data_IF_177909568566
#
_entry.id   IF_177909568566
#
_cell.length_a   1.000
_cell.length_b   1.000
_cell.length_c   1.000
_cell.angle_alpha   90.00
_cell.angle_beta   90.00
_cell.angle_gamma   90.00
#
_symmetry.space_group_name_H-M   'P 1'
#
loop_
_entity.id
_entity.type
_entity.pdbx_description
1 polymer ?
#
# COMPACT_ATOMS: atom_id res chain seq x y z
N UNK A 1 -7.08 -8.99 -0.29
CA UNK A 1 -6.19 -7.98 -0.76
C UNK A 1 -5.64 -8.09 -2.27
N UNK A 2 -5.39 -7.93 -2.93
CA UNK A 2 -4.91 -8.30 -4.46
C UNK A 2 -3.56 -8.17 -4.42
N UNK A 3 -2.59 -6.87 -3.65
CA UNK A 3 -1.76 -6.27 -3.73
C UNK A 3 -1.45 -6.46 -2.08
N UNK A 4 0.17 -7.14 -1.60
CA UNK A 4 0.38 -6.92 -0.45
C UNK A 4 1.94 -7.17 -0.60
N UNK A 5 2.48 -6.30 1.04
CA UNK A 5 4.03 -6.09 0.56
C UNK A 5 4.26 -6.86 2.02
N UNK A 6 4.84 -7.99 2.03
CA UNK A 6 5.24 -8.59 3.88
C UNK A 6 6.82 -8.57 4.14
N UNK A 7 7.09 -8.71 5.22
CA UNK A 7 8.62 -9.21 5.70
C UNK A 7 8.98 -10.70 5.91
N UNK A 8 9.06 -11.74 5.38
CA UNK A 8 9.28 -13.03 5.50
C UNK A 8 10.66 -13.70 4.89
N UNK A 9 10.29 -15.02 5.05
CA UNK A 9 11.62 -15.58 4.45
C UNK A 9 10.31 -16.25 3.13
N UNK A 10 10.85 -15.96 2.18
CA UNK A 10 10.01 -16.44 0.74
C UNK A 10 9.79 -17.86 0.44
N UNK A 11 10.49 -18.53 0.60
CA UNK A 11 10.94 -20.27 0.79
C UNK A 11 9.34 -20.85 2.17
N UNK A 12 8.94 -19.75 2.75
CA UNK A 12 7.88 -20.04 3.60
C UNK A 12 6.56 -19.82 3.52
N UNK A 13 6.56 -19.37 2.14
CA UNK A 13 5.55 -18.19 1.95
C UNK A 13 4.35 -19.12 1.20
N UNK A 14 3.01 -19.52 1.64
CA UNK A 14 2.18 -19.91 0.91
C UNK A 14 1.82 -18.98 -0.22
N UNK A 15 1.74 -19.93 -1.48
CA UNK A 15 1.44 -19.35 -2.72
C UNK A 15 1.07 -20.21 -3.92
N UNK A 16 0.29 -20.24 -4.83
CA UNK A 16 0.33 -20.83 -6.22
C UNK A 16 1.77 -20.76 -6.51
N UNK A 17 2.38 -19.98 -6.88
CA UNK A 17 3.49 -19.62 -7.52
C UNK A 17 4.60 -18.63 -6.90
N UNK A 18 5.97 -19.29 -6.86
CA UNK A 18 7.04 -18.45 -5.92
C UNK A 18 7.91 -18.42 -7.19
N UNK A 19 8.20 -16.86 -7.01
CA UNK A 19 8.86 -16.58 -8.43
C UNK A 19 10.87 -16.61 -7.57
N UNK A 20 11.65 -16.90 -8.39
CA UNK A 20 12.81 -17.36 -8.60
C UNK A 20 13.54 -16.59 -9.62
N UNK A 21 14.59 -15.61 -8.85
CA UNK A 21 15.91 -15.10 -9.39
C UNK A 21 16.81 -16.07 -10.25
N UNK A 22 16.27 -16.94 -11.06
CA UNK A 22 16.92 -17.80 -11.72
C UNK A 22 18.20 -16.89 -12.35
N UNK A 23 19.46 -17.85 -12.43
CA UNK A 23 20.70 -17.35 -13.53
C UNK A 23 19.95 -17.97 -14.67
N UNK A 24 20.97 -16.99 -16.25
CA UNK A 24 20.46 -18.13 -17.05
C UNK A 24 20.80 -19.37 -17.71
N UNK A 25 21.89 -19.88 -17.16
CA UNK A 25 22.28 -21.20 -17.39
C UNK A 25 21.94 -21.97 -16.29
N UNK A 26 21.47 -23.67 -16.43
CA UNK A 26 21.12 -23.76 -15.24
C UNK A 26 22.25 -24.05 -14.12
N UNK A 27 22.38 -23.67 -13.41
CA UNK A 27 23.30 -23.53 -12.15
C UNK A 27 22.63 -22.64 -10.59
N UNK A 28 23.18 -23.08 -9.33
CA UNK A 28 22.30 -22.39 -8.14
C UNK A 28 23.35 -21.16 -8.11
N UNK A 29 22.64 -20.11 -8.16
CA UNK A 29 23.30 -18.90 -7.78
C UNK A 29 23.04 -18.59 -5.81
N UNK A 30 23.18 -17.30 -5.80
CA UNK A 30 23.25 -16.72 -4.27
C UNK A 30 21.77 -16.41 -3.90
N UNK A 31 21.83 -15.89 -2.53
CA UNK A 31 20.63 -15.61 -1.70
C UNK A 31 19.24 -15.46 -2.27
N UNK A 32 18.50 -15.46 -2.84
CA UNK A 32 16.82 -15.97 -3.27
C UNK A 32 17.17 -17.14 -3.52
N UNK A 33 17.60 -17.13 -4.82
CA UNK A 33 18.01 -18.28 -5.65
C UNK A 33 18.50 -19.91 -4.78
N UNK A 34 19.56 -19.73 -4.20
CA UNK A 34 20.41 -20.87 -3.49
C UNK A 34 19.10 -21.40 -2.11
N UNK A 35 18.76 -20.11 -1.42
CA UNK A 35 17.54 -20.51 -0.44
C UNK A 35 16.04 -21.05 -1.23
N UNK A 36 15.67 -21.02 -2.44
CA UNK A 36 14.62 -21.62 -3.06
C UNK A 36 15.36 -23.15 -3.66
N UNK A 37 16.34 -23.51 -4.41
CA UNK A 37 17.15 -24.74 -4.07
C UNK A 37 17.37 -25.47 -3.12
N UNK A 38 17.51 -25.40 -1.82
CA UNK A 38 17.86 -25.45 -0.84
C UNK A 38 16.51 -25.75 -0.35
N UNK A 39 15.47 -25.19 -0.23
CA UNK A 39 14.28 -25.50 0.22
C UNK A 39 12.74 -26.31 -0.15
N UNK A 40 13.37 -26.26 -1.68
CA UNK A 40 12.48 -27.13 -2.43
C UNK A 40 13.34 -28.87 -2.93
N UNK A 41 14.47 -28.60 -2.82
CA UNK A 41 15.27 -29.87 -2.92
C UNK A 41 16.41 -29.49 -4.14
N UNK A 42 17.33 -29.73 -3.53
CA UNK A 42 18.36 -28.95 -4.64
C UNK A 42 18.04 -30.15 -5.93
N UNK A 43 18.53 -31.15 -5.84
CA UNK A 43 18.63 -32.25 -6.56
C UNK A 43 17.90 -32.58 -7.64
N UNK A 44 16.03 -32.04 -7.05
CA UNK A 44 14.90 -32.69 -8.24
C UNK A 44 15.02 -31.28 -8.72
N UNK A 45 14.69 -29.98 -8.42
CA UNK A 45 14.90 -28.38 -8.94
C UNK A 45 15.80 -28.54 -10.10
N UNK A 46 17.28 -28.83 -9.64
CA UNK A 46 18.06 -28.81 -10.62
C UNK A 46 18.06 -29.56 -11.80
N UNK A 47 17.26 -30.85 -12.06
CA UNK A 47 17.52 -31.97 -12.70
C UNK A 47 15.83 -31.22 -13.23
N UNK A 48 15.15 -30.38 -12.72
CA UNK A 48 14.02 -30.45 -13.51
C UNK A 48 14.46 -28.62 -14.14
N UNK A 49 15.35 -27.94 -13.70
CA UNK A 49 15.30 -26.53 -14.20
C UNK A 49 16.46 -27.34 -15.61
N UNK A 50 17.59 -28.29 -15.47
CA UNK A 50 18.77 -28.66 -16.87
C UNK A 50 17.33 -29.13 -17.83
N UNK A 51 16.43 -29.56 -17.98
CA UNK A 51 15.80 -29.67 -18.95
C UNK A 51 14.59 -28.79 -19.20
N UNK A 52 14.78 -27.18 -19.01
CA UNK A 52 14.63 -26.06 -19.78
C UNK A 52 15.72 -25.32 -20.10
N UNK A 53 16.64 -25.61 -19.72
CA UNK A 53 17.86 -24.95 -20.61
C UNK A 53 18.01 -23.80 -20.22
N UNK A 54 18.68 -23.09 -21.24
CA UNK A 54 18.41 -21.67 -21.13
C UNK A 54 17.21 -20.64 -21.06
N UNK A 55 17.32 -19.47 -20.18
CA UNK A 55 16.23 -18.72 -19.58
C UNK A 55 16.82 -16.89 -19.97
N UNK A 56 16.64 -16.66 -21.19
CA UNK A 56 17.30 -15.12 -21.41
C UNK A 56 17.10 -14.05 -20.04
N UNK A 57 17.39 -13.03 -20.40
CA UNK A 57 17.12 -12.08 -19.46
C UNK A 57 15.65 -11.39 -19.49
N UNK A 58 14.91 -11.30 -18.85
CA UNK A 58 13.61 -10.54 -18.98
C UNK A 58 12.93 -12.22 -19.23
N UNK A 59 12.83 -13.45 -19.37
CA UNK A 59 12.00 -14.32 -19.59
C UNK A 59 12.23 -15.03 -18.64
N UNK A 60 10.58 -15.57 -18.63
CA UNK A 60 10.03 -16.60 -17.69
C UNK A 60 9.97 -18.02 -17.66
N UNK A 61 10.13 -18.79 -17.29
CA UNK A 61 10.11 -20.76 -17.52
C UNK A 61 9.74 -21.38 -15.99
N UNK A 62 8.59 -21.98 -15.48
CA UNK A 62 8.19 -22.68 -14.66
C UNK A 62 8.69 -24.18 -14.55
N UNK A 63 9.05 -24.49 -13.29
CA UNK A 63 8.95 -25.70 -12.61
C UNK A 63 7.94 -26.30 -11.50
N UNK A 64 7.51 -27.55 -11.23
CA UNK A 64 6.94 -27.67 -10.08
C UNK A 64 7.78 -27.49 -9.02
N UNK A 65 6.76 -27.03 -7.83
CA UNK A 65 7.54 -26.43 -6.38
C UNK A 65 8.21 -27.38 -5.39
N UNK A 66 7.90 -28.77 -5.83
CA UNK A 66 8.44 -29.66 -5.15
C UNK A 66 8.27 -29.57 -3.56
N UNK A 67 9.03 -29.25 -2.42
CA UNK A 67 9.27 -29.60 -1.08
C UNK A 67 8.67 -28.17 -0.84
N UNK A 68 8.16 -27.23 -1.42
CA UNK A 68 7.81 -25.76 -0.93
C UNK A 68 6.04 -25.55 -1.07
N UNK A 69 5.88 -24.85 -0.18
CA UNK A 69 4.54 -24.78 -0.17
C UNK A 69 3.65 -23.88 -1.32
N UNK A 70 4.25 -24.55 -2.61
CA UNK A 70 3.35 -24.03 -3.47
C UNK A 70 2.86 -24.59 -4.74
N UNK A 71 2.80 -24.55 -5.77
CA UNK A 71 2.59 -25.60 -6.99
C UNK A 71 3.71 -25.07 -7.81
N UNK A 72 4.16 -23.64 -7.92
CA UNK A 72 4.98 -23.89 -9.09
C UNK A 72 5.86 -23.09 -8.38
N UNK A 73 7.52 -23.10 -9.08
CA UNK A 73 8.58 -22.25 -9.12
C UNK A 73 8.55 -21.23 -10.47
N UNK A 74 8.57 -20.28 -10.50
CA UNK A 74 8.54 -19.27 -11.92
C UNK A 74 9.99 -18.71 -11.88
N UNK A 75 10.66 -19.39 -12.95
CA UNK A 75 12.20 -18.89 -12.77
C UNK A 75 12.38 -17.85 -13.85
N UNK A 76 12.60 -16.43 -12.98
CA UNK A 76 13.31 -15.18 -14.15
C UNK A 76 14.76 -14.61 -14.05
N UNK A 77 15.14 -14.46 -15.22
CA UNK A 77 16.32 -13.98 -15.00
C UNK A 77 16.06 -12.34 -15.12
N UNK A 78 16.67 -11.68 -13.90
CA UNK A 78 16.77 -9.93 -14.32
C UNK A 78 18.17 -9.71 -14.68
N UNK A 79 18.12 -8.52 -14.58
CA UNK A 79 19.48 -8.02 -15.63
C UNK A 79 20.49 -7.63 -14.46
N UNK A 80 21.52 -7.31 -15.12
CA UNK A 80 22.80 -7.21 -14.18
C UNK A 80 22.86 -5.57 -14.55
N UNK A 81 22.95 -5.06 -13.51
CA UNK A 81 22.69 -3.40 -13.41
C UNK A 81 24.16 -3.09 -13.79
N UNK A 82 24.28 -2.25 -14.89
CA UNK A 82 25.42 -1.38 -15.33
C UNK A 82 25.37 -0.11 -15.13
N UNK A 83 24.53 0.85 -15.24
CA UNK A 83 24.64 1.97 -15.53
C UNK A 83 23.26 2.90 -16.38
N UNK A 84 22.04 1.42 -16.45
CA UNK A 84 20.62 1.65 -16.63
C UNK A 84 20.44 2.25 -18.49
N UNK A 85 21.60 2.15 -19.19
CA UNK A 85 21.89 2.69 -20.56
C UNK A 85 21.64 1.57 -21.72
N UNK A 86 21.81 0.35 -20.79
CA UNK A 86 22.14 -0.77 -21.85
C UNK A 86 20.59 -2.02 -21.59
N UNK A 87 19.17 -1.25 -21.34
CA UNK A 87 17.77 -1.89 -21.65
C UNK A 87 17.70 -2.56 -19.96
N UNK A 88 18.46 -2.39 -19.18
CA UNK A 88 18.01 -2.88 -18.03
C UNK A 88 16.55 -2.99 -17.30
N UNK A 89 15.86 -1.68 -17.42
CA UNK A 89 14.90 -0.90 -17.02
C UNK A 89 13.32 -2.04 -17.64
N UNK A 90 13.77 -2.01 -19.07
CA UNK A 90 13.22 -2.97 -19.83
C UNK A 90 13.07 -4.22 -19.56
N UNK A 91 14.25 -4.65 -19.63
CA UNK A 91 14.73 -5.83 -19.05
C UNK A 91 14.08 -6.51 -17.62
N UNK A 92 14.13 -5.56 -16.53
CA UNK A 92 13.56 -5.86 -15.32
C UNK A 92 12.18 -5.89 -15.34
N UNK A 93 11.23 -5.41 -16.13
CA UNK A 93 10.10 -4.91 -16.76
C UNK A 93 9.40 -6.67 -17.38
N UNK A 94 10.42 -6.43 -18.20
CA UNK A 94 9.82 -7.96 -18.94
C UNK A 94 9.86 -9.30 -18.07
N UNK A 95 10.52 -9.11 -16.55
CA UNK A 95 10.62 -10.21 -15.60
C UNK A 95 9.34 -10.26 -14.66
N UNK A 96 8.93 -8.82 -14.80
CA UNK A 96 7.15 -8.85 -13.98
C UNK A 96 6.34 -9.41 -14.57
N UNK A 97 6.60 -8.97 -16.18
CA UNK A 97 5.29 -9.16 -17.18
C UNK A 97 5.40 -10.77 -17.43
N UNK A 98 6.06 -10.97 -17.94
CA UNK A 98 6.62 -12.71 -18.23
C UNK A 98 6.28 -13.62 -17.29
N UNK A 99 6.62 -13.09 -15.65
CA UNK A 99 6.54 -13.85 -14.49
C UNK A 99 4.68 -13.97 -14.28
N UNK A 100 4.33 -13.18 -14.45
CA UNK A 100 2.68 -12.22 -13.86
C UNK A 100 1.91 -13.25 -15.05
N UNK A 101 1.93 -12.93 -16.24
CA UNK A 101 1.28 -13.42 -17.33
C UNK A 101 1.27 -15.37 -17.75
N UNK A 102 2.81 -15.82 -16.74
CA UNK A 102 2.66 -17.45 -17.03
C UNK A 102 2.17 -18.05 -15.87
N UNK A 103 2.33 -17.01 -14.63
CA UNK A 103 1.67 -17.41 -13.13
C UNK A 103 -0.29 -17.54 -13.84
N UNK A 104 -0.65 -16.79 -14.56
CA UNK A 104 -1.77 -16.44 -15.19
C UNK A 104 -2.50 -17.38 -15.67
N UNK A 105 -1.57 -17.90 -17.04
CA UNK A 105 -1.73 -18.79 -18.06
C UNK A 105 -1.48 -20.47 -17.31
N UNK A 106 -1.07 -20.41 -16.06
CA UNK A 106 -1.41 -21.88 -15.35
C UNK A 106 -2.39 -21.64 -14.34
N UNK A 107 -3.27 -20.49 -14.48
CA UNK A 107 -4.22 -20.75 -13.26
C UNK A 107 -4.17 -20.60 -11.71
N UNK A 108 -2.87 -19.77 -11.52
CA UNK A 108 -2.53 -18.97 -10.58
C UNK A 108 -3.45 -18.40 -9.76
N UNK A 109 -4.15 -18.35 -8.81
CA UNK A 109 -4.61 -17.51 -7.79
C UNK A 109 -3.86 -16.28 -6.98
N UNK A 110 -2.35 -17.29 -6.71
CA UNK A 110 -1.56 -16.02 -5.72
C UNK A 110 -0.35 -16.58 -6.41
N UNK A 111 0.59 -15.12 -6.54
CA UNK A 111 2.00 -15.27 -6.67
C UNK A 111 3.08 -14.86 -5.69
N UNK A 112 3.62 -14.91 -5.29
CA UNK A 112 5.13 -14.34 -4.47
C UNK A 112 6.14 -13.88 -5.25
N UNK A 113 6.67 -12.69 -5.18
CA UNK A 113 8.28 -12.27 -5.85
C UNK A 113 9.27 -11.76 -4.97
N UNK A 114 9.97 -11.95 -5.06
CA UNK A 114 11.48 -11.11 -4.30
C UNK A 114 11.51 -9.90 -5.09
N UNK A 115 12.35 -9.53 -4.42
CA UNK A 115 12.66 -7.96 -5.46
C UNK A 115 13.73 -8.19 -6.00
N UNK A 116 13.23 -8.51 -7.61
CA UNK A 116 14.13 -8.76 -8.55
C UNK A 116 15.45 -7.28 -8.87
N UNK A 117 16.42 -8.80 -9.14
CA UNK A 117 17.79 -7.61 -9.45
C UNK A 117 18.22 -6.96 -8.17
N UNK A 118 17.50 -6.62 -7.12
CA UNK A 118 17.99 -5.64 -6.02
C UNK A 118 19.18 -6.32 -5.21
N UNK A 119 19.70 -7.48 -5.35
CA UNK A 119 20.53 -8.29 -4.54
C UNK A 119 21.61 -7.72 -4.97
N UNK A 120 22.24 -9.43 -5.89
CA UNK A 120 23.50 -10.01 -6.08
C UNK A 120 23.76 -8.55 -7.74
N UNK A 121 22.89 -8.43 -8.41
CA UNK A 121 22.84 -7.93 -9.62
C UNK A 121 22.46 -6.67 -9.88
N UNK A 122 22.89 -6.10 -8.58
CA UNK A 122 23.14 -4.39 -7.98
C UNK A 122 22.15 -3.24 -8.93
N UNK A 123 21.01 -3.78 -9.10
CA UNK A 123 20.08 -2.72 -9.61
C UNK A 123 19.68 -1.84 -8.23
N UNK A 124 19.62 -0.66 -8.85
CA UNK A 124 18.94 0.25 -7.73
C UNK A 124 18.00 -0.04 -6.72
N UNK A 125 17.35 -0.11 -5.73
CA UNK A 125 16.47 -0.59 -5.09
C UNK A 125 15.12 -0.40 -5.39
N UNK A 126 15.24 1.52 -5.40
CA UNK A 126 13.99 2.35 -5.46
C UNK A 126 13.54 2.04 -7.00
N UNK A 127 14.23 1.68 -7.77
CA UNK A 127 13.86 1.86 -9.07
C UNK A 127 13.36 0.71 -9.38
N UNK A 128 14.09 -0.48 -8.56
CA UNK A 128 13.50 -1.75 -8.94
C UNK A 128 12.22 -2.16 -8.43
N UNK A 129 11.96 -1.75 -7.51
CA UNK A 129 10.84 -1.43 -6.19
C UNK A 129 9.69 -0.50 -6.92
N UNK A 130 10.11 0.47 -7.56
CA UNK A 130 9.29 1.52 -9.10
C UNK A 130 8.96 0.90 -10.19
N UNK A 131 9.37 0.16 -10.62
CA UNK A 131 9.44 -0.67 -12.11
C UNK A 131 8.32 -1.80 -11.03
N UNK A 132 8.72 -2.76 -10.30
CA UNK A 132 7.93 -3.62 -9.29
C UNK A 132 6.26 -3.36 -9.29
N UNK A 133 6.47 -2.39 -8.75
CA UNK A 133 5.02 -1.79 -8.30
C UNK A 133 4.36 -1.30 -9.35
N UNK A 134 4.44 -0.48 -10.51
CA UNK A 134 4.14 -0.22 -11.69
C UNK A 134 3.91 -1.25 -12.70
N UNK A 135 4.21 -2.34 -12.60
CA UNK A 135 3.95 -3.48 -13.31
C UNK A 135 2.79 -4.32 -12.77
N UNK A 136 3.20 -4.86 -11.29
CA UNK A 136 1.88 -5.49 -10.92
C UNK A 136 0.84 -4.86 -10.81
N UNK A 137 0.49 -3.09 -10.19
CA UNK A 137 -0.36 -2.76 -10.58
C UNK A 137 -1.06 -2.77 -11.98
N UNK A 138 -0.48 -2.70 -12.94
CA UNK A 138 -0.68 -2.87 -14.45
C UNK A 138 -1.06 -3.82 -14.35
N UNK A 139 -0.91 -4.95 -14.25
CA UNK A 139 -1.58 -6.20 -13.89
C UNK A 139 -2.65 -6.42 -13.58
N UNK A 140 -2.91 -6.16 -12.59
CA UNK A 140 -3.80 -6.59 -10.97
C UNK A 140 -5.33 -5.41 -11.55
N UNK A 141 -5.06 -3.87 -12.59
CA UNK A 141 -6.00 -3.47 -12.99
C UNK A 141 -6.89 -4.30 -14.07
N UNK A 142 -6.44 -5.63 -14.68
CA UNK A 142 -6.52 -6.30 -15.59
C UNK A 142 -7.33 -7.51 -15.32
N UNK A 143 -6.45 -8.27 -14.52
CA UNK A 143 -6.39 -9.83 -13.56
C UNK A 143 -6.91 -9.25 -12.57
N UNK A 144 -7.61 -10.63 -11.82
CA UNK A 144 -7.80 -11.24 -10.58
C UNK A 144 -6.54 -11.91 -9.80
N UNK A 145 -5.84 -11.53 -8.92
CA UNK A 145 -4.75 -12.24 -8.42
C UNK A 145 -4.27 -11.70 -7.26
N UNK A 146 -3.96 -12.31 -6.19
CA UNK A 146 -3.27 -12.32 -4.93
C UNK A 146 -1.33 -11.97 -5.17
N UNK A 147 -0.93 -10.72 -5.11
CA UNK A 147 0.18 -10.50 -5.51
C UNK A 147 0.83 -10.26 -4.58
N UNK A 148 1.99 -10.74 -3.97
CA UNK A 148 2.71 -10.79 -2.58
C UNK A 148 4.30 -10.27 -3.23
N UNK A 149 4.37 -9.33 -2.82
CA UNK A 149 6.22 -8.39 -2.56
C UNK A 149 6.58 -9.19 -1.64
N UNK A 150 7.44 -9.55 -1.41
CA UNK A 150 8.25 -10.74 -0.43
C UNK A 150 9.88 -10.06 -0.07
N UNK A 151 10.27 -9.24 1.07
CA UNK A 151 11.23 -8.80 1.66
C UNK A 151 11.99 -9.30 2.78
N UNK A 152 13.09 -9.79 2.88
CA UNK A 152 13.86 -10.59 4.03
C UNK A 152 13.81 -9.35 5.18
N UNK A 153 14.03 -8.30 4.51
CA UNK A 153 15.02 -6.70 5.32
C UNK A 153 14.05 -5.61 4.94
N UNK A 154 13.50 -4.88 5.55
CA UNK A 154 12.83 -3.62 5.46
C UNK A 154 13.90 -2.81 4.60
N UNK A 155 15.13 -2.91 4.59
CA UNK A 155 16.00 -2.46 4.69
C UNK A 155 16.41 -2.39 3.18
N UNK A 156 15.84 -3.73 2.79
CA UNK A 156 15.58 -3.35 1.32
C UNK A 156 14.67 -2.91 0.21
N UNK A 157 14.43 -2.54 0.99
CA UNK A 157 12.58 -1.79 0.23
C UNK A 157 13.69 -0.13 0.63
N UNK A 158 13.80 0.48 -0.45
CA UNK A 158 14.70 1.71 -0.74
C UNK A 158 13.07 2.26 -1.62
N UNK A 159 13.03 3.26 -0.86
CA UNK A 159 11.84 4.53 -2.06
C UNK A 159 13.05 5.72 -2.57
N UNK A 160 12.31 6.23 -2.97
CA UNK A 160 13.41 7.61 -3.65
C UNK A 160 13.71 8.57 -2.40
N UNK A 161 15.02 9.01 -2.30
CA UNK A 161 15.21 9.94 -1.43
C UNK A 161 14.22 11.09 -1.40
N UNK A 162 14.32 11.51 -2.61
CA UNK A 162 13.21 12.85 -2.95
C UNK A 162 11.73 12.54 -2.08
N UNK A 163 11.44 10.82 -2.32
CA UNK A 163 10.02 10.58 -1.68
C UNK A 163 10.12 10.50 -0.01
N UNK A 164 11.11 10.14 0.34
CA UNK A 164 11.87 9.74 1.94
C UNK A 164 11.94 11.28 2.34
N UNK A 165 12.69 12.12 2.08
CA UNK A 165 12.85 13.12 2.65
C UNK A 165 11.69 14.37 2.27
N UNK A 166 10.75 14.23 1.68
CA UNK A 166 9.79 14.64 1.33
C UNK A 166 8.76 14.46 2.89
N UNK A 167 8.63 13.01 2.90
CA UNK A 167 7.59 12.16 4.07
C UNK A 167 8.51 13.11 5.60
N UNK A 168 9.81 12.70 5.39
CA UNK A 168 10.44 12.96 6.76
C UNK A 168 10.19 14.48 7.02
N UNK A 169 10.54 15.76 5.79
CA UNK A 169 10.57 16.93 6.13
C UNK A 169 8.86 17.18 6.91
N UNK A 170 7.77 16.55 6.43
CA UNK A 170 6.33 16.55 6.54
C UNK A 170 6.06 16.30 8.12
N UNK A 171 6.60 15.34 8.28
CA UNK A 171 6.46 14.60 9.84
C UNK A 171 7.29 15.93 10.85
N UNK A 172 8.48 15.93 10.73
CA UNK A 172 9.03 17.16 11.48
C UNK A 172 8.35 18.37 11.38
N UNK A 173 7.65 18.96 10.39
CA UNK A 173 6.92 20.44 10.24
C UNK A 173 5.78 20.05 10.93
N UNK A 174 5.34 18.92 10.98
CA UNK A 174 3.95 18.93 11.41
C UNK A 174 4.13 18.85 12.99
N UNK A 175 5.27 17.92 14.05
CA UNK A 175 5.46 17.64 15.24
C UNK A 175 5.55 18.89 15.89
N UNK A 176 6.60 19.66 14.94
CA UNK A 176 7.29 20.82 15.45
C UNK A 176 5.67 21.89 15.70
N UNK A 177 4.97 22.10 14.87
CA UNK A 177 3.71 22.68 14.76
C UNK A 177 2.62 22.51 15.63
N UNK A 178 2.90 20.93 16.20
CA UNK A 178 2.29 20.78 17.06
C UNK A 178 2.28 21.04 19.09
N UNK A 179 4.17 20.94 18.80
CA UNK A 179 4.95 21.23 20.07
C UNK A 179 4.43 23.21 20.45
N UNK A 180 4.96 23.79 19.23
CA UNK A 180 4.65 25.09 19.25
C UNK A 180 3.61 25.64 19.62
N UNK A 181 1.97 24.63 19.21
CA UNK A 181 0.51 24.75 19.33
C UNK A 181 0.53 24.42 21.16
N UNK A 182 0.97 23.43 21.47
CA UNK A 182 0.76 22.81 23.16
C UNK A 182 1.77 24.36 23.83
N UNK A 183 2.85 24.72 23.52
CA UNK A 183 3.76 25.67 24.39
C UNK A 183 2.79 27.22 24.02
N UNK A 184 1.97 27.67 23.14
CA UNK A 184 0.87 28.34 22.65
C UNK A 184 -0.09 28.27 23.42
N UNK A 185 -0.79 27.36 23.86
CA UNK A 185 -2.08 26.95 24.72
C UNK A 185 -1.20 27.11 25.79
N UNK A 186 -0.41 26.39 26.33
CA UNK A 186 0.37 26.53 28.33
C UNK A 186 0.65 27.92 28.27
N UNK A 187 1.11 28.84 27.62
CA UNK A 187 1.23 30.43 27.68
C UNK A 187 -0.06 31.05 27.89
N UNK A 188 -0.97 30.59 27.01
CA UNK A 188 -2.79 31.46 27.43
C UNK A 188 -2.69 30.52 28.48
N UNK A 189 -3.15 29.65 28.81
CA UNK A 189 -3.57 29.06 30.41
C UNK A 189 -3.03 29.62 31.40
N UNK A 190 -1.87 29.83 31.40
CA UNK A 190 -0.71 30.70 32.08
C UNK A 190 -1.64 31.90 32.28
N UNK A 191 -1.28 32.89 31.55
CA UNK A 191 -1.42 33.98 31.46
C UNK A 191 -3.26 34.13 31.67
N UNK A 192 -4.14 33.21 31.46
CA UNK A 192 -5.61 33.26 32.18
C UNK A 192 -5.27 33.03 33.78
N UNK A 193 -4.86 32.02 34.03
CA UNK A 193 -4.34 31.69 35.64
C UNK A 193 -3.97 33.18 36.50
N UNK A 194 -3.18 33.93 35.62
CA UNK A 194 -2.11 35.18 36.48
C UNK A 194 -3.07 36.27 36.69
N UNK A 195 -4.32 36.04 35.39
CA UNK A 195 -5.28 37.20 35.09
C UNK A 195 -6.54 37.03 36.17
N UNK A 196 -6.76 35.67 36.58
CA UNK A 196 -7.58 35.47 37.52
C UNK A 196 -7.29 35.83 39.03
N UNK A 197 -5.91 35.71 39.21
CA UNK A 197 -5.48 36.00 40.81
C UNK A 197 -5.62 37.91 40.55
N UNK A 198 -6.40 38.29 40.04
CA UNK A 198 -6.25 39.65 39.93
C UNK A 198 -7.19 40.66 39.84
N UNK A 199 -8.71 40.11 39.24
CA UNK A 199 -9.69 41.03 38.79
C UNK A 199 -11.05 40.02 38.82
N UNK A 200 -12.44 40.30 39.87
CA UNK A 200 -13.46 39.88 39.45
C UNK A 200 -13.81 40.92 38.58
N UNK A 201 -14.14 39.99 37.28
CA UNK A 201 -14.74 40.95 36.25
C UNK A 201 -14.97 39.97 35.74
N UNK A 202 -16.55 39.30 35.04
CA UNK A 202 -16.93 38.95 34.25
C UNK A 202 -16.23 39.06 32.32
N UNK A 203 -15.66 37.22 32.45
CA UNK A 203 -15.24 37.25 31.25
C UNK A 203 -15.89 35.96 30.28
N UNK A 204 -17.06 36.26 29.39
CA UNK A 204 -17.68 35.29 28.84
C UNK A 204 -16.30 34.49 28.21
N UNK A 205 -16.48 33.17 27.92
CA UNK A 205 -15.52 32.30 27.02
C UNK A 205 -16.17 32.30 25.85
N UNK A 206 -15.14 32.93 24.77
CA UNK A 206 -14.56 32.68 23.64
C UNK A 206 -16.01 31.76 22.95
N UNK A 207 -16.62 31.76 22.06
CA UNK A 207 -17.79 30.63 21.80
C UNK A 207 -16.74 29.60 20.95
N UNK A 208 -17.22 27.74 21.01
CA UNK A 208 -16.80 26.72 20.15
C UNK A 208 -16.76 27.01 18.72
N UNK A 209 -16.59 26.60 18.24
CA UNK A 209 -16.60 26.64 17.03
C UNK A 209 -18.60 26.01 16.51
N UNK A 210 -19.13 27.01 15.69
CA UNK A 210 -20.28 26.66 15.39
C UNK A 210 -21.23 25.60 15.41
N UNK A 211 -21.28 24.76 16.63
CA UNK A 211 -22.16 23.89 16.48
C UNK A 211 -23.64 24.11 15.28
N UNK A 212 -24.02 23.50 14.36
CA UNK A 212 -25.20 23.59 13.64
C UNK A 212 -26.48 24.08 14.76
N UNK A 213 -26.62 25.35 14.79
CA UNK A 213 -27.82 25.32 15.60
C UNK A 213 -28.98 24.53 15.69
N UNK A 214 -29.43 23.85 16.33
CA UNK A 214 -29.72 22.64 16.85
C UNK A 214 -31.33 22.97 18.35
N UNK A 215 -31.31 24.30 18.35
CA UNK A 215 -31.91 25.14 19.29
C UNK A 215 -33.55 24.86 18.44
N UNK A 216 -34.63 23.88 19.15
CA UNK A 216 -35.79 23.92 18.92
C UNK A 216 -36.12 22.57 17.65
N UNK A 217 -35.29 21.83 17.36
CA UNK A 217 -35.57 20.43 16.83
C UNK A 217 -35.82 19.60 17.87
N UNK A 218 -36.32 18.56 17.68
CA UNK A 218 -36.94 17.34 18.39
C UNK A 218 -36.02 16.39 18.04
N UNK A 219 -35.57 15.46 18.64
CA UNK A 219 -34.86 14.40 18.44
C UNK A 219 -34.94 14.07 17.52
N UNK A 220 -36.00 13.79 17.28
CA UNK A 220 -36.65 12.61 15.91
C UNK A 220 -35.90 13.94 14.31
N UNK A 221 -36.34 14.63 14.98
CA UNK A 221 -36.15 15.76 13.72
C UNK A 221 -34.56 15.76 12.82
N UNK A 222 -34.05 15.44 14.08
CA UNK A 222 -32.11 15.59 14.31
C UNK A 222 -31.73 14.23 13.76
N UNK A 223 -32.66 12.87 14.45
CA UNK A 223 -32.29 11.85 13.35
C UNK A 223 -32.87 11.59 12.47
N UNK A 224 -33.84 12.34 12.01
CA UNK A 224 -34.57 12.25 10.16
C UNK A 224 -33.42 13.18 9.55
N UNK A 225 -32.34 14.19 9.53
CA UNK A 225 -31.71 15.03 9.51
C UNK A 225 -30.45 14.23 9.64
N UNK A 226 -30.00 12.60 9.95
CA UNK A 226 -28.90 12.39 9.92
C UNK A 226 -28.41 11.75 8.30
N UNK A 227 -27.54 12.40 8.14
CA UNK A 227 -26.71 12.81 6.85
C UNK A 227 -26.27 11.15 6.03
N UNK A 228 -26.14 11.16 4.87
CA UNK A 228 -25.45 9.80 4.48
C UNK A 228 -24.93 8.50 5.27
N UNK A 229 -25.30 7.27 5.28
CA UNK A 229 -24.34 6.72 6.17
C UNK A 229 -22.96 6.90 5.22
N UNK A 230 -21.52 6.36 5.51
CA UNK A 230 -20.68 6.05 4.67
C UNK A 230 -21.05 5.09 3.68
N UNK A 231 -21.79 4.07 3.60
CA UNK A 231 -21.70 3.68 2.38
C UNK A 231 -22.57 4.33 1.07
N UNK A 232 -23.98 5.07 1.41
CA UNK A 232 -24.67 5.70 0.85
C UNK A 232 -23.64 6.97 0.23
N UNK A 233 -22.64 7.48 0.90
CA UNK A 233 -21.82 8.61 0.79
C UNK A 233 -21.11 8.05 -0.16
N UNK A 234 -19.98 6.70 0.10
CA UNK A 234 -19.17 6.01 -0.31
C UNK A 234 -19.97 5.90 -2.08
N UNK A 235 -20.78 5.37 -2.41
CA UNK A 235 -21.72 5.08 -3.47
C UNK A 235 -21.80 5.96 -4.31
N UNK A 236 -22.33 7.36 -3.73
CA UNK A 236 -22.51 8.99 -4.16
C UNK A 236 -21.16 9.41 -4.88
N UNK A 237 -20.12 9.35 -4.52
CA UNK A 237 -18.75 9.61 -4.91
C UNK A 237 -18.26 8.59 -5.84
N UNK A 238 -18.57 7.64 -5.91
CA UNK A 238 -18.28 6.54 -6.94
C UNK A 238 -18.68 6.92 -7.98
N UNK A 239 -20.70 7.26 -8.41
CA UNK A 239 -21.34 7.45 -9.06
C UNK A 239 -21.07 9.37 -9.67
N UNK A 240 -20.41 10.11 -9.01
CA UNK A 240 -19.99 10.60 -9.27
C UNK A 240 -18.39 10.80 -10.17
N UNK A 241 -17.84 10.09 -9.75
CA UNK A 241 -16.23 10.20 -10.47
C UNK A 241 -16.51 9.77 -11.38
N UNK A 242 -17.85 8.81 -12.25
CA UNK A 242 -17.65 8.06 -13.32
C UNK A 242 -17.02 6.87 -13.42
N UNK A 243 -16.23 6.39 -12.27
CA UNK A 243 -15.59 4.90 -12.62
C UNK A 243 -16.60 4.13 -12.14
N UNK A 244 -16.29 3.09 -12.96
CA UNK A 244 -17.13 1.51 -12.62
C UNK A 244 -16.47 1.26 -11.07
N UNK A 245 -17.20 0.25 -10.70
CA UNK A 245 -17.43 -0.53 -9.32
C UNK A 245 -16.02 -1.18 -9.24
N UNK A 246 -15.44 -1.75 -11.05
CA UNK A 246 -14.60 -2.78 -10.66
C UNK A 246 -13.19 -2.02 -10.57
N UNK A 247 -13.21 -1.09 -11.39
CA UNK A 247 -11.88 -0.23 -11.35
C UNK A 247 -11.79 0.53 -9.87
N UNK A 248 -12.85 1.06 -9.14
CA UNK A 248 -12.78 1.45 -8.29
C UNK A 248 -12.46 0.21 -6.91
N UNK A 249 -12.56 -0.69 -7.03
CA UNK A 249 -12.00 -1.61 -5.81
C UNK A 249 -10.89 -2.60 -6.09
N UNK A 250 -10.71 -2.47 -7.82
CA UNK A 250 -8.97 -2.43 -7.68
C UNK A 250 -8.16 -1.51 -7.63
N UNK A 251 -8.46 -0.07 -8.04
CA UNK A 251 -7.25 1.03 -7.59
C UNK A 251 -7.12 1.46 -6.21
N UNK A 252 -8.26 0.55 -5.37
CA UNK A 252 -8.64 0.80 -3.43
C UNK A 252 -7.63 -0.04 -3.15
N UNK A 253 -7.26 -1.14 -4.09
CA UNK A 253 -6.60 -2.44 -3.60
C UNK A 253 -7.24 -3.49 -2.76
N UNK A 254 -8.91 -3.46 -2.60
CA UNK A 254 -9.77 -3.85 -1.81
C UNK A 254 -10.29 -5.20 -2.71
N UNK A 255 -10.19 -6.39 -1.83
CA UNK A 255 -10.64 -7.66 -2.77
C UNK A 255 -12.58 -7.69 -3.01
N UNK A 256 -12.62 -8.12 -4.07
CA UNK A 256 -13.96 -7.82 -4.75
C UNK A 256 -15.30 -8.11 -3.50
N UNK A 257 -15.05 -9.33 -3.08
CA UNK A 257 -15.90 -9.85 -1.80
C UNK A 257 -15.92 -8.54 -0.65
N UNK A 258 -14.94 -8.37 -0.54
CA UNK A 258 -15.01 -6.87 0.52
C UNK A 258 -16.14 -5.79 0.08
N UNK A 259 -15.89 -5.56 -1.16
CA UNK A 259 -16.61 -4.18 -1.79
C UNK A 259 -17.89 -4.39 -2.31
N UNK A 260 -18.25 -6.08 -2.12
CA UNK A 260 -19.90 -6.45 -2.64
C UNK A 260 -20.33 -6.63 -1.34
N UNK A 261 -19.74 -6.44 -0.41
CA UNK A 261 -20.25 -6.49 1.02
C UNK A 261 -20.37 -5.13 1.28
N UNK A 262 -20.32 -3.86 1.06
CA UNK A 262 -20.48 -2.74 1.41
C UNK A 262 -21.55 -2.58 0.48
N UNK A 263 -21.51 -2.79 -0.87
CA UNK A 263 -22.37 -2.26 -1.63
C UNK A 263 -23.60 -2.94 -1.20
N UNK A 264 -24.09 -3.77 -0.48
CA UNK A 264 -25.15 -5.01 0.05
C UNK A 264 -25.57 -4.47 1.34
N UNK A 265 -25.03 -3.65 2.14
CA UNK A 265 -25.11 -3.55 3.77
C UNK A 265 -24.85 -1.99 3.64
N UNK A 266 -26.27 -1.50 4.13
CA UNK A 266 -26.28 -0.20 4.25
C UNK A 266 -25.41 0.54 5.64
N UNK A 267 -25.66 -0.20 6.68
CA UNK A 267 -24.96 0.28 7.70
C UNK A 267 -23.26 -0.85 7.98
N UNK A 268 -22.19 -0.94 6.92
CA UNK A 268 -21.16 -1.51 6.66
C UNK A 268 -20.43 0.01 7.25
N UNK A 269 -19.45 -0.55 8.28
CA UNK A 269 -19.08 0.13 9.05
C UNK A 269 -17.26 -0.30 8.38
N UNK A 270 -16.74 0.54 7.73
CA UNK A 270 -15.89 0.46 7.35
C UNK A 270 -14.66 0.19 8.28
N UNK A 271 -13.24 -0.25 8.17
CA UNK A 271 -12.22 -0.36 8.74
C UNK A 271 -11.45 1.01 8.22
N UNK A 272 -10.58 1.45 8.91
CA UNK A 272 -9.70 3.14 8.48
C UNK A 272 -8.73 2.91 7.79
N UNK A 273 -8.05 1.39 6.93
CA UNK A 273 -7.66 1.81 5.84
C UNK A 273 -8.54 0.68 4.81
N UNK A 274 -9.70 0.54 4.94
CA UNK A 274 -10.90 0.63 4.07
C UNK A 274 -11.49 1.66 3.43
N UNK A 275 -11.97 2.40 4.30
CA UNK A 275 -12.25 4.00 4.49
C UNK A 275 -10.96 4.96 3.60
N UNK A 276 -10.10 4.96 4.02
CA UNK A 276 -8.64 5.52 3.13
C UNK A 276 -8.74 4.91 1.68
N UNK A 277 -8.29 3.43 1.70
CA UNK A 277 -8.31 3.11 0.56
C UNK A 277 -9.04 3.41 -0.56
N UNK A 278 -10.46 3.56 -0.34
CA UNK A 278 -11.71 4.54 -1.27
C UNK A 278 -11.21 5.95 -1.39
N UNK A 279 -10.92 6.64 -0.19
CA UNK A 279 -10.70 8.22 -0.65
C UNK A 279 -9.50 8.05 -1.49
N UNK A 280 -8.46 7.57 -1.69
CA UNK A 280 -6.83 7.08 -2.59
C UNK A 280 -7.92 6.97 -3.61
N UNK A 281 -8.41 5.82 -3.66
CA UNK A 281 -8.66 5.25 -5.34
C UNK A 281 -9.64 6.06 -6.13
N UNK A 282 -10.30 7.08 -5.06
CA UNK A 282 -11.40 8.33 -5.68
C UNK A 282 -10.65 9.01 -5.92
N UNK A 283 -9.66 9.75 -5.52
CA UNK A 283 -8.64 10.91 -5.85
C UNK A 283 -9.16 12.15 -4.73
N UNK A 284 -10.06 11.85 -3.77
CA UNK A 284 -10.09 12.80 -3.00
C UNK A 284 -9.37 13.77 -2.25
N UNK A 285 -9.68 15.05 -2.67
CA UNK A 285 -9.19 16.07 -1.64
C UNK A 285 -9.26 16.15 -0.01
N UNK A 286 -8.86 16.57 0.87
CA UNK A 286 -8.60 16.88 2.31
C UNK A 286 -10.53 16.49 2.81
N UNK A 287 -10.76 17.73 2.38
CA UNK A 287 -11.97 18.07 2.71
C UNK A 287 -13.12 17.04 2.32
N UNK A 288 -13.30 16.50 1.63
CA UNK A 288 -14.28 15.48 1.05
C UNK A 288 -13.78 13.84 1.65
N UNK A 289 -12.39 13.61 2.01
CA UNK A 289 -12.21 12.86 2.62
C UNK A 289 -12.13 12.79 4.11
N UNK A 290 -12.47 13.72 4.97
CA UNK A 290 -12.32 14.01 5.47
C UNK A 290 -14.36 14.56 6.02
N UNK A 291 -14.73 14.37 5.29
CA UNK A 291 -16.42 13.86 5.31
C UNK A 291 -16.72 12.76 5.35
N UNK A 292 -16.12 11.93 4.11
CA UNK A 292 -16.45 10.37 4.19
C UNK A 292 -15.92 9.49 5.60
N UNK A 293 -14.99 9.94 6.06
CA UNK A 293 -14.40 9.29 6.73
C UNK A 293 -15.12 9.51 8.25
N UNK A 294 -15.51 10.67 8.61
CA UNK A 294 -16.47 11.13 9.46
C UNK A 294 -17.83 10.25 9.62
N UNK A 295 -18.38 9.94 8.34
CA UNK A 295 -19.39 9.11 8.34
C UNK A 295 -19.31 7.94 8.66
N UNK A 296 -17.93 7.23 9.19
CA UNK A 296 -17.59 5.75 9.92
C UNK A 296 -17.41 5.95 11.34
N UNK A 297 -17.21 7.81 11.86
CA UNK A 297 -16.50 7.30 13.04
C UNK A 297 -15.11 7.54 12.98
N UNK A 298 -14.61 7.90 12.17
CA UNK A 298 -12.79 7.74 11.46
C UNK A 298 -12.50 9.20 11.09
N UNK A 299 -11.64 9.49 12.11
CA UNK A 299 -10.71 10.94 12.02
C UNK A 299 -9.33 10.31 12.08
N UNK A 300 -8.75 11.32 10.95
CA UNK A 300 -6.92 11.26 11.25
C UNK A 300 -6.22 12.26 12.29
N UNK A 301 -5.26 11.75 12.99
CA UNK A 301 -5.19 12.07 13.92
C UNK A 301 -3.83 12.53 13.37
N UNK A 302 -2.99 13.80 14.10
CA UNK A 302 -1.97 14.59 13.82
C UNK A 302 -0.74 14.09 14.08
N UNK A 303 -0.92 13.08 15.34
CA UNK A 303 0.26 12.42 15.87
C UNK A 303 0.47 10.97 15.75
N UNK A 304 0.03 10.74 14.85
CA UNK A 304 -0.13 9.02 14.49
C UNK A 304 0.74 9.05 13.12
N UNK A 305 1.85 8.64 13.12
CA UNK A 305 2.48 8.34 11.54
C UNK A 305 1.92 7.40 10.12
N UNK A 306 1.06 6.74 10.83
CA UNK A 306 0.81 6.22 9.55
C UNK A 306 -1.24 7.56 9.03
N UNK A 307 -1.22 8.41 9.64
CA UNK A 307 -2.15 9.14 9.87
C UNK A 307 -1.34 10.32 8.47
N UNK A 308 -0.18 10.57 9.31
CA UNK A 308 0.49 11.81 8.55
C UNK A 308 1.31 11.37 7.24
N UNK A 309 1.16 10.53 6.83
CA UNK A 309 2.00 9.64 5.80
C UNK A 309 0.91 9.89 4.80
N UNK A 310 -0.46 9.11 5.16
CA UNK A 310 -1.67 9.90 4.62
C UNK A 310 -1.37 11.23 3.95
N UNK A 311 -1.62 11.93 5.07
CA UNK A 311 -2.06 13.07 4.83
C UNK A 311 -1.01 13.74 3.91
N UNK A 312 0.29 13.43 3.81
CA UNK A 312 1.25 13.70 3.04
C UNK A 312 0.76 13.54 1.77
N UNK A 313 0.71 11.92 1.14
CA UNK A 313 0.12 11.66 0.39
C UNK A 313 -0.88 12.46 -0.46
N UNK A 314 -1.90 12.74 0.42
CA UNK A 314 -2.96 13.32 -0.07
C UNK A 314 -2.78 15.03 -0.97
N UNK A 315 -1.85 15.67 0.18
CA UNK A 315 -1.66 17.16 0.26
C UNK A 315 -0.90 17.22 -1.27
N UNK A 316 -0.33 16.29 -1.48
CA UNK A 316 0.96 16.60 -2.47
C UNK A 316 0.23 15.56 -4.00
N UNK A 317 -1.23 15.56 -3.82
CA UNK A 317 -1.87 14.81 -4.91
C UNK A 317 -1.72 13.54 -5.32
N UNK A 318 -0.78 12.78 -4.68
CA UNK A 318 -0.11 11.77 -5.02
C UNK A 318 -1.23 10.64 -4.60
N UNK A 319 -2.21 10.02 -5.29
CA UNK A 319 -3.16 9.06 -5.16
C UNK A 319 -2.64 7.21 -5.58
N UNK A 320 -1.52 7.22 -5.77
CA UNK A 320 -0.60 5.84 -5.61
C UNK A 320 -0.91 4.82 -4.49
N UNK A 321 -1.61 3.89 -4.43
CA UNK A 321 -1.86 3.51 -3.41
C UNK A 321 -0.64 2.18 -3.16
N UNK A 322 -0.21 1.77 -4.62
CA UNK A 322 0.84 1.18 -4.28
C UNK A 322 2.09 1.32 -3.77
N UNK A 323 3.03 3.01 -3.89
CA UNK A 323 3.16 3.73 -3.97
C UNK A 323 3.40 4.10 -2.24
N UNK A 324 2.19 4.59 -1.77
CA UNK A 324 1.42 4.70 -0.47
C UNK A 324 2.01 3.40 0.17
N UNK A 325 1.34 2.31 0.04
CA UNK A 325 1.76 1.36 1.01
C UNK A 325 3.15 0.73 0.97
N UNK A 326 3.92 1.23 -0.10
CA UNK A 326 5.69 0.93 0.09
C UNK A 326 6.04 2.03 1.15
N UNK A 327 5.37 2.65 1.24
CA UNK A 327 6.18 4.20 2.11
C UNK A 327 5.90 3.57 3.37
N UNK A 328 4.44 3.40 3.53
CA UNK A 328 3.71 2.31 5.11
C UNK A 328 4.60 1.80 5.38
N UNK A 329 4.96 0.82 4.51
CA UNK A 329 5.89 -0.72 5.00
C UNK A 329 7.19 0.01 5.34
N UNK A 330 7.88 0.72 4.69
CA UNK A 330 8.99 1.22 4.91
C UNK A 330 9.14 1.98 6.52
N UNK A 331 8.45 2.47 6.84
CA UNK A 331 7.77 3.18 8.34
C UNK A 331 7.44 2.26 8.93
N UNK A 332 7.09 1.27 8.72
CA UNK A 332 6.37 0.06 10.09
C UNK A 332 5.11 -0.14 10.15
N UNK A 333 4.33 0.69 9.29
CA UNK A 333 3.39 1.27 9.55
C UNK A 333 2.18 -0.43 8.67
N UNK A 334 0.59 -0.66 9.27
CA UNK A 334 0.07 -1.30 8.42
C UNK A 334 -0.22 -0.73 6.69
N UNK A 335 -0.35 -1.45 5.67
CA UNK A 335 -0.28 -1.19 4.38
C UNK A 335 -1.88 -0.96 4.63
N UNK A 336 -2.38 -0.12 3.55
CA UNK A 336 -3.93 0.12 2.96
C UNK A 336 -4.65 -1.18 2.06
N UNK A 337 -5.92 -1.43 2.00
CA UNK A 337 -6.60 -2.79 1.51
C UNK A 337 -6.78 -3.33 2.85
N UNK A 338 -7.86 -4.14 2.60
CA UNK A 338 -8.46 -5.59 3.29
C UNK A 338 -9.24 -6.54 2.09
#
# INVERSE_FOLDING_TARGET
MPFQIIRHDITKVKADAIVNTANPKPRIGRGTDSAIYAAAGEEQLMAAREKIGNIAPGQAAYTDAFALDANYIIHTVGPAWIDGAHGERDTLRSCYENALALADSLGCESIAFPLIAAGTYGFPKDEALHIALSEIQRFLLAHEMKVTIVVFDRKAMELSESLVGGIEQFIDDHTARELHAKERGDNRAGMYRRREAGRDGELSPAPPAAMPDLAGKSLDEILGDAGDSFQQRLLKLIDDSGMDDVTVYKKANIDRKVFSRIRCKPDYKPTKKTALAFAIALELDMPTMTDLLSRAEIALSPSNTFDLIITYFITNKNYDIFEINAALFKYGQPILGE
#
